data_IF_897855942695
#
_entry.id   IF_897855942695
#
_cell.length_a   1.000
_cell.length_b   1.000
_cell.length_c   1.000
_cell.angle_alpha   90.00
_cell.angle_beta   90.00
_cell.angle_gamma   90.00
#
_symmetry.space_group_name_H-M   'P 1'
#
loop_
_entity.id
_entity.type
_entity.pdbx_description
1 polymer ?
#
# COMPACT_ATOMS: atom_id res chain seq x y z
N UNK A 1 -8.45 18.24 -4.05
CA UNK A 1 -9.23 17.65 -3.21
C UNK A 1 -9.30 16.76 -2.30
N UNK A 2 -10.01 16.63 -1.16
CA UNK A 2 -9.58 16.09 -0.35
C UNK A 2 -9.81 14.20 0.18
N UNK A 3 -8.80 13.79 -0.16
CA UNK A 3 -8.79 12.40 -0.40
C UNK A 3 -8.89 11.52 1.16
N UNK A 4 -9.28 12.41 2.28
CA UNK A 4 -8.82 11.54 3.32
C UNK A 4 -10.06 10.46 3.26
N UNK A 5 -11.38 10.27 2.85
CA UNK A 5 -11.73 9.21 3.24
C UNK A 5 -11.37 7.97 2.03
N UNK A 6 -10.37 8.25 1.32
CA UNK A 6 -9.53 7.25 0.30
C UNK A 6 -8.45 6.99 1.40
N UNK A 7 -8.05 7.64 1.67
CA UNK A 7 -6.66 7.22 2.66
C UNK A 7 -7.45 6.32 4.05
N UNK A 8 -8.04 7.29 4.80
CA UNK A 8 -8.64 5.83 5.90
C UNK A 8 -9.03 4.83 5.51
N UNK A 9 -9.58 4.73 4.52
CA UNK A 9 -10.47 3.08 4.03
C UNK A 9 -8.69 2.04 3.77
N UNK A 10 -7.24 3.03 3.49
CA UNK A 10 -6.35 2.43 2.91
C UNK A 10 -5.44 1.87 4.41
N UNK A 11 -5.73 3.26 5.51
CA UNK A 11 -5.66 2.67 7.11
C UNK A 11 -6.58 1.15 7.73
N UNK A 12 -7.50 1.43 7.11
CA UNK A 12 -8.41 0.10 7.82
C UNK A 12 -8.24 -0.94 6.95
N UNK A 13 -7.45 -1.08 5.83
CA UNK A 13 -7.07 -2.19 4.92
C UNK A 13 -5.62 -2.50 6.41
N UNK A 14 -5.14 -1.74 6.24
CA UNK A 14 -3.58 -2.07 6.54
C UNK A 14 -3.66 -2.20 7.75
N UNK A 15 -4.27 -1.90 8.93
CA UNK A 15 -4.98 -2.07 10.20
C UNK A 15 -5.43 -3.70 10.51
N UNK A 16 -5.91 -3.89 9.58
CA UNK A 16 -6.60 -5.44 9.66
C UNK A 16 -5.80 -6.21 10.53
N UNK A 17 -6.27 -6.98 11.43
CA UNK A 17 -5.45 -8.14 12.13
C UNK A 17 -5.23 -9.24 12.08
N UNK A 18 -6.27 -9.25 10.97
CA UNK A 18 -5.67 -10.87 9.99
C UNK A 18 -4.33 -10.93 9.25
N UNK A 19 -3.96 -9.78 8.99
CA UNK A 19 -2.61 -9.67 7.64
C UNK A 19 -1.28 -9.83 8.49
N UNK A 20 -1.22 -9.88 10.00
CA UNK A 20 -0.46 -9.79 10.78
C UNK A 20 -0.27 -11.38 11.53
N UNK A 21 -0.92 -11.96 11.79
CA UNK A 21 -1.62 -12.98 12.36
C UNK A 21 -0.47 -14.33 12.39
N UNK A 22 0.66 -14.14 10.99
CA UNK A 22 1.43 -14.90 11.25
C UNK A 22 3.02 -14.62 12.45
N UNK A 23 3.14 -12.79 12.45
CA UNK A 23 4.23 -12.64 13.01
C UNK A 23 4.16 -12.94 14.53
N UNK A 24 5.66 -13.18 14.69
CA UNK A 24 5.43 -14.00 16.01
C UNK A 24 6.00 -12.71 17.50
N UNK A 25 5.50 -11.58 16.86
CA UNK A 25 5.58 -10.05 17.96
C UNK A 25 4.82 -9.76 17.37
N UNK A 26 4.34 -8.62 18.09
CA UNK A 26 3.49 -7.63 17.84
C UNK A 26 3.50 -6.54 16.64
N UNK A 27 2.65 -6.28 15.86
CA UNK A 27 3.00 -5.81 14.51
C UNK A 27 3.81 -4.22 15.19
N UNK A 28 5.15 -4.04 14.45
CA UNK A 28 5.67 -2.89 14.32
C UNK A 28 4.77 -1.56 13.54
N UNK A 29 5.76 -0.02 13.92
CA UNK A 29 5.07 0.67 12.79
C UNK A 29 5.27 0.73 11.29
N UNK A 30 6.06 -0.31 11.34
CA UNK A 30 7.82 -0.47 9.96
C UNK A 30 6.54 -1.35 9.14
N UNK A 31 6.12 -2.29 10.24
CA UNK A 31 5.70 -3.69 8.86
C UNK A 31 3.77 -2.91 8.73
N UNK A 32 3.18 -2.54 9.52
CA UNK A 32 2.11 -1.59 9.28
C UNK A 32 1.85 -1.04 8.02
N UNK A 33 3.73 0.17 7.76
CA UNK A 33 4.14 1.06 6.74
C UNK A 33 4.45 0.25 5.28
N UNK A 34 5.12 -0.50 5.71
CA UNK A 34 5.03 -1.75 4.30
C UNK A 34 3.98 -2.12 3.71
N UNK A 35 2.97 -3.00 4.72
CA UNK A 35 1.45 -3.34 4.09
C UNK A 35 0.91 -2.10 3.44
N UNK A 36 0.72 -1.19 4.12
CA UNK A 36 0.29 0.17 3.69
C UNK A 36 1.14 0.97 2.04
N UNK A 37 2.21 0.74 2.41
CA UNK A 37 2.99 0.57 0.70
C UNK A 37 2.64 -0.06 0.12
N UNK A 38 2.56 -1.47 0.27
CA UNK A 38 1.80 -2.68 -0.66
C UNK A 38 0.37 -2.43 -1.53
N UNK A 39 -0.71 -2.17 -0.83
CA UNK A 39 -2.06 -1.90 -0.90
C UNK A 39 -2.31 -0.73 -1.51
N UNK A 40 -1.22 0.50 -1.45
CA UNK A 40 -1.23 1.66 -2.28
C UNK A 40 -0.72 1.61 -3.93
N UNK A 41 0.39 0.40 -3.53
CA UNK A 41 0.90 0.35 -5.13
C UNK A 41 -0.01 -0.50 -5.98
N UNK A 42 -0.48 -1.24 -5.42
CA UNK A 42 -1.64 -2.13 -5.85
C UNK A 42 -3.19 -0.85 -6.69
N UNK A 43 -3.30 -0.07 -5.41
CA UNK A 43 -4.27 0.36 -6.19
C UNK A 43 -4.13 1.54 -7.63
N UNK A 44 -2.38 2.19 -7.39
CA UNK A 44 -2.34 3.03 -8.14
C UNK A 44 -1.68 2.15 -9.64
N UNK A 45 -1.15 0.45 -9.67
CA UNK A 45 -1.64 0.02 -10.75
C UNK A 45 -2.67 -0.47 -10.89
N UNK A 46 -3.61 -0.69 -10.50
CA UNK A 46 -4.75 -0.90 -11.39
C UNK A 46 -5.39 -0.22 -11.97
N UNK A 47 -5.39 1.27 -11.52
CA UNK A 47 -6.24 2.53 -11.85
C UNK A 47 -5.42 3.10 -12.92
N UNK A 48 -4.13 2.63 -13.14
CA UNK A 48 -3.11 3.73 -13.96
C UNK A 48 -3.65 3.76 -15.40
N UNK A 49 -4.15 4.35 -15.92
CA UNK A 49 -4.16 5.01 -17.27
C UNK A 49 -3.85 6.56 -17.58
N UNK A 50 -3.75 7.15 -18.78
CA UNK A 50 -3.42 8.39 -19.18
C UNK A 50 -5.02 9.05 -18.77
N UNK A 51 -5.99 8.19 -18.55
CA UNK A 51 -7.12 9.09 -18.27
C UNK A 51 -7.11 9.64 -16.46
N UNK A 52 -6.70 8.37 -15.72
CA UNK A 52 -6.57 8.94 -14.44
C UNK A 52 -5.35 9.64 -13.60
N UNK A 53 -4.03 9.72 -14.59
CA UNK A 53 -3.01 9.96 -14.46
C UNK A 53 -2.92 11.21 -13.33
N UNK A 54 -3.69 12.25 -13.94
CA UNK A 54 -3.51 13.71 -12.92
C UNK A 54 -4.17 13.42 -11.60
N UNK A 55 -5.37 12.42 -11.72
CA UNK A 55 -6.59 12.24 -10.60
C UNK A 55 -5.26 10.97 -9.23
N UNK A 56 -4.74 10.42 -9.82
CA UNK A 56 -3.40 9.54 -9.47
C UNK A 56 -2.14 10.11 -9.18
N UNK A 57 -1.81 11.09 -9.27
CA UNK A 57 -1.13 12.02 -9.00
C UNK A 57 -1.13 13.07 -8.01
N UNK A 58 -2.67 13.74 -7.66
CA UNK A 58 -3.36 14.07 -6.82
C UNK A 58 -3.76 13.11 -5.19
N UNK A 59 -3.88 11.63 -5.72
CA UNK A 59 -3.85 11.18 -4.64
C UNK A 59 -2.70 10.19 -3.86
N UNK A 60 -1.42 10.09 -5.26
CA UNK A 60 -0.59 9.83 -4.56
C UNK A 60 0.43 11.29 -3.69
N UNK A 61 0.46 12.07 -3.88
CA UNK A 61 1.07 13.42 -2.87
C UNK A 61 0.01 13.75 -1.45
N UNK A 62 -1.14 13.32 -1.82
CA UNK A 62 -2.05 13.35 -0.79
C UNK A 62 -1.18 12.16 0.26
N UNK A 63 -1.52 10.82 -0.42
CA UNK A 63 -0.89 9.74 1.05
C UNK A 63 -0.12 10.27 1.41
N UNK A 64 1.23 10.27 0.83
CA UNK A 64 2.45 10.49 1.03
C UNK A 64 2.72 11.86 1.90
N UNK A 65 2.27 13.06 1.93
CA UNK A 65 1.57 14.08 2.95
C UNK A 65 1.20 13.64 4.08
N UNK A 66 -0.03 12.32 4.19
CA UNK A 66 -0.30 12.06 5.07
C UNK A 66 0.83 11.58 6.49
N UNK A 67 1.37 10.41 5.37
CA UNK A 67 1.97 9.56 5.58
C UNK A 67 2.93 10.54 6.78
N UNK A 68 3.86 11.43 6.11
CA UNK A 68 4.92 12.07 6.37
C UNK A 68 4.07 12.98 8.01
N UNK A 69 3.03 13.13 8.06
CA UNK A 69 2.66 13.48 9.50
C UNK A 69 2.30 12.83 10.25
N UNK A 70 1.64 11.34 10.38
CA UNK A 70 1.54 10.62 10.86
C UNK A 70 3.09 9.91 11.39
N UNK A 71 4.18 10.34 10.14
CA UNK A 71 6.26 10.16 11.07
C UNK A 71 5.97 10.85 12.13
N UNK A 72 5.55 12.49 11.82
CA UNK A 72 5.93 13.43 12.84
C UNK A 72 5.27 13.32 13.81
N UNK A 73 4.55 13.06 14.54
CA UNK A 73 2.80 12.47 15.41
C UNK A 73 4.15 11.35 16.74
N UNK A 74 4.56 10.55 15.88
CA UNK A 74 5.33 9.64 16.43
C UNK A 74 6.93 10.49 17.18
N UNK A 75 6.82 11.44 17.17
CA UNK A 75 8.02 12.15 17.72
C UNK A 75 9.39 11.92 17.22
N UNK A 76 9.59 11.45 15.87
CA UNK A 76 11.02 11.68 14.93
C UNK A 76 11.29 13.36 15.13
N UNK A 77 12.68 13.47 15.00
CA UNK A 77 13.19 14.82 14.30
C UNK A 77 12.89 15.56 13.45
N UNK A 78 13.01 16.65 12.81
CA UNK A 78 12.91 17.15 11.48
C UNK A 78 13.77 16.78 10.49
N UNK A 79 14.65 16.63 10.82
CA UNK A 79 15.77 16.13 9.69
C UNK A 79 16.22 14.18 9.47
N UNK A 80 15.25 13.23 11.00
CA UNK A 80 15.15 11.97 10.81
C UNK A 80 13.96 11.80 10.04
N UNK A 81 12.96 12.46 10.06
CA UNK A 81 11.38 12.29 9.21
C UNK A 81 12.31 12.71 7.43
N UNK A 82 12.76 13.78 6.95
CA UNK A 82 13.38 13.70 5.84
C UNK A 82 13.89 12.91 5.16
N UNK A 83 14.90 12.08 6.14
CA UNK A 83 15.74 10.39 5.28
C UNK A 83 14.54 9.62 5.26
N UNK A 84 14.21 9.28 6.52
CA UNK A 84 12.86 7.92 6.39
C UNK A 84 11.77 8.33 4.63
N UNK A 85 11.62 9.59 4.88
CA UNK A 85 10.79 9.61 3.88
C UNK A 85 11.25 9.61 2.42
N UNK A 86 12.39 9.48 2.16
CA UNK A 86 13.13 9.29 1.07
C UNK A 86 13.69 7.58 1.11
N UNK A 87 13.32 7.15 2.22
CA UNK A 87 13.80 5.37 2.31
C UNK A 87 12.31 4.99 1.74
N UNK A 88 11.08 5.57 2.32
CA UNK A 88 9.89 4.86 2.57
C UNK A 88 9.18 5.18 0.77
N UNK A 89 9.62 6.05 0.15
CA UNK A 89 9.51 7.16 -1.60
C UNK A 89 9.85 6.10 -2.56
N UNK A 90 11.71 5.21 -1.83
CA UNK A 90 12.06 4.23 -2.77
C UNK A 90 11.79 3.05 -2.54
N UNK A 91 11.60 2.34 -1.36
CA UNK A 91 10.67 0.98 -0.89
C UNK A 91 9.76 1.01 -1.59
N UNK A 92 8.73 1.84 -1.77
CA UNK A 92 6.97 2.27 -2.61
C UNK A 92 7.75 2.20 -4.14
N UNK A 93 8.53 2.59 -4.64
CA UNK A 93 8.74 2.88 -5.69
C UNK A 93 9.99 1.47 -6.46
N UNK A 94 10.17 0.96 -5.40
CA UNK A 94 10.80 -0.65 -5.31
C UNK A 94 9.69 -1.94 -5.64
N UNK A 95 8.45 -1.61 -4.68
CA UNK A 95 7.24 -2.44 -5.07
C UNK A 95 6.55 -1.94 -6.40
N UNK A 96 6.12 -1.06 -6.29
CA UNK A 96 5.31 -0.54 -7.80
C UNK A 96 6.37 -1.11 -8.95
N UNK A 97 7.71 -1.33 -9.18
CA UNK A 97 8.85 -1.73 -10.40
C UNK A 97 7.71 -3.09 -10.13
N UNK A 98 8.06 -4.01 -8.78
CA UNK A 98 8.27 -5.49 -8.98
C UNK A 98 6.54 -5.82 -9.25
N UNK A 99 5.57 -5.39 -8.98
CA UNK A 99 3.95 -5.93 -9.10
C UNK A 99 3.81 -5.09 -10.41
N UNK A 100 4.73 -4.61 -11.06
CA UNK A 100 4.58 -4.11 -12.15
C UNK A 100 3.62 -5.14 -13.48
N UNK A 101 4.33 -6.45 -13.56
CA UNK A 101 3.64 -7.84 -13.96
C UNK A 101 3.00 -8.81 -13.07
N UNK A 102 2.40 -8.38 -12.08
CA UNK A 102 2.04 -9.25 -10.91
C UNK A 102 0.64 -10.05 -11.44
N UNK A 103 -0.05 -9.17 -12.45
CA UNK A 103 -1.30 -10.39 -13.11
C UNK A 103 -0.79 -11.52 -13.92
N UNK A 104 0.59 -11.25 -14.80
CA UNK A 104 1.36 -12.26 -15.45
C UNK A 104 2.38 -13.29 -14.90
N UNK A 105 2.74 -12.66 -13.21
CA UNK A 105 3.31 -13.73 -12.57
C UNK A 105 2.92 -15.24 -12.02
N UNK A 106 3.89 -15.79 -12.05
CA UNK A 106 3.73 -17.08 -11.58
C UNK A 106 4.08 -16.98 -9.84
N UNK A 107 2.95 -17.85 -9.12
CA UNK A 107 2.44 -18.01 -7.56
C UNK A 107 4.29 -17.86 -6.87
N UNK A 108 5.39 -18.33 -7.67
CA UNK A 108 6.61 -18.32 -7.19
C UNK A 108 6.69 -17.14 -6.87
N UNK A 109 6.75 -16.17 -8.17
CA UNK A 109 7.43 -15.08 -8.50
C UNK A 109 6.65 -13.81 -7.02
N UNK A 110 5.48 -14.24 -7.06
CA UNK A 110 4.70 -13.32 -6.47
C UNK A 110 5.14 -13.56 -4.68
N UNK A 111 5.10 -14.71 -4.62
CA UNK A 111 6.22 -14.81 -3.15
C UNK A 111 7.23 -14.47 -2.88
N UNK A 112 8.02 -14.51 -3.91
CA UNK A 112 9.37 -13.90 -3.66
C UNK A 112 9.17 -12.32 -3.78
N UNK A 113 8.17 -11.63 -4.40
CA UNK A 113 8.39 -10.19 -4.48
C UNK A 113 7.66 -10.22 -2.87
N UNK A 114 6.50 -10.94 -2.16
CA UNK A 114 6.15 -10.32 -0.75
C UNK A 114 7.08 -10.91 -0.10
N UNK A 115 7.78 -11.98 0.08
CA UNK A 115 8.87 -11.86 1.10
C UNK A 115 9.65 -10.81 0.94
N UNK A 116 10.40 -10.45 -0.13
CA UNK A 116 10.84 -9.64 -0.13
C UNK A 116 10.60 -8.15 0.27
N UNK A 117 9.10 -7.53 0.90
CA UNK A 117 8.98 -6.47 1.89
C UNK A 117 8.34 -7.00 2.82
N UNK A 118 8.09 -7.89 2.98
CA UNK A 118 7.87 -8.42 4.10
C UNK A 118 8.26 -9.86 4.88
N UNK A 119 9.64 -9.73 5.03
CA UNK A 119 10.73 -10.55 5.20
C UNK A 119 10.19 -11.11 6.59
N UNK A 120 9.61 -10.49 7.71
CA UNK A 120 9.11 -10.75 9.13
C UNK A 120 7.74 -11.54 8.68
N UNK A 121 6.93 -11.63 7.77
CA UNK A 121 5.87 -12.18 7.82
C UNK A 121 6.22 -13.97 7.30
N UNK A 122 5.51 -14.84 8.24
CA UNK A 122 5.59 -16.29 7.99
C UNK A 122 5.14 -17.18 7.28
N UNK A 123 3.58 -16.21 6.71
CA UNK A 123 2.24 -17.03 6.13
C UNK A 123 2.27 -15.91 4.81
N UNK A 124 3.55 -16.00 3.75
CA UNK A 124 3.77 -15.65 2.59
C UNK A 124 2.55 -16.08 1.68
N UNK A 125 2.25 -17.66 2.20
CA UNK A 125 1.30 -17.92 1.09
C UNK A 125 0.02 -16.72 0.81
N UNK A 126 -0.39 -17.14 2.45
CA UNK A 126 -1.91 -16.42 2.63
C UNK A 126 -1.58 -15.30 1.92
N UNK A 127 -0.74 -14.06 2.49
CA UNK A 127 -0.44 -12.74 2.01
C UNK A 127 -0.42 -12.41 0.43
N UNK A 128 -0.18 -13.47 -0.69
CA UNK A 128 -0.10 -13.62 -1.66
C UNK A 128 -1.74 -13.71 -2.22
N UNK A 129 -2.40 -14.64 -1.20
CA UNK A 129 -3.57 -15.44 -1.89
C UNK A 129 -4.62 -13.73 -1.98
N UNK A 130 -4.14 -13.26 -0.42
CA UNK A 130 -4.88 -11.52 0.20
C UNK A 130 -4.76 -11.04 -1.10
N UNK A 131 -3.55 -10.43 -1.46
CA UNK A 131 -2.83 -9.34 -2.40
C UNK A 131 -3.29 -9.96 -4.18
N UNK A 132 -3.68 -11.35 -4.40
CA UNK A 132 -4.48 -11.67 -5.41
C UNK A 132 -5.79 -11.25 -5.63
N UNK A 133 -6.52 -11.62 -4.13
CA UNK A 133 -8.39 -11.29 -3.66
C UNK A 133 -8.06 -9.42 -4.32
N UNK A 134 -7.54 -8.78 -3.54
CA UNK A 134 -7.43 -7.65 -3.33
C UNK A 134 -7.07 -6.87 -4.94
N UNK A 135 -6.36 -7.33 -5.71
CA UNK A 135 -6.16 -7.01 -7.00
C UNK A 135 -6.75 -7.08 -7.79
N UNK A 136 -7.87 -8.50 -7.86
CA UNK A 136 -9.04 -8.71 -8.54
C UNK A 136 -9.88 -8.02 -8.16
N UNK A 137 -10.53 -7.44 -6.83
CA UNK A 137 -11.31 -6.63 -6.55
C UNK A 137 -11.16 -5.20 -6.92
N UNK A 138 -10.12 -4.73 -7.10
CA UNK A 138 -9.95 -3.79 -7.72
C UNK A 138 -9.92 -3.23 -9.16
N UNK A 139 -9.66 -4.27 -10.03
CA UNK A 139 -9.58 -4.43 -11.07
C UNK A 139 -10.85 -4.43 -11.61
N UNK A 140 -11.95 -4.86 -11.01
CA UNK A 140 -13.53 -5.22 -11.33
C UNK A 140 -14.49 -3.47 -11.35
N UNK A 141 -13.76 -2.60 -11.01
CA UNK A 141 -13.93 -1.41 -10.80
C UNK A 141 -13.39 0.04 -11.80
N UNK A 142 -13.74 1.08 -11.94
CA UNK A 142 -13.47 1.76 -12.37
C UNK A 142 -13.28 2.80 -11.20
N UNK A 143 -11.85 3.53 -11.15
CA UNK A 143 -11.53 4.67 -10.32
C UNK A 143 -12.65 5.52 -9.51
N UNK A 144 -13.21 6.24 -10.29
CA UNK A 144 -14.72 7.00 -10.54
C UNK A 144 -15.33 5.95 -9.17
N UNK A 145 -15.54 5.09 -9.66
CA UNK A 145 -16.57 4.24 -8.83
C UNK A 145 -15.87 3.65 -7.33
N UNK A 146 -14.64 3.29 -7.44
CA UNK A 146 -14.19 3.08 -6.36
C UNK A 146 -14.24 3.87 -5.63
N UNK A 147 -13.60 5.47 -5.72
CA UNK A 147 -13.40 6.49 -5.22
C UNK A 147 -14.74 6.52 -3.98
N UNK A 148 -15.71 7.09 -5.15
CA UNK A 148 -17.43 7.11 -4.66
C UNK A 148 -17.72 6.17 -3.48
N UNK A 149 -17.65 4.60 -3.48
CA UNK A 149 -17.94 3.77 -2.45
C UNK A 149 -17.42 3.79 -1.88
N UNK A 150 -16.01 4.29 -1.37
CA UNK A 150 -15.22 5.24 -0.40
C UNK A 150 -15.84 6.15 0.48
N UNK A 151 -16.49 6.94 -0.07
CA UNK A 151 -16.90 8.01 0.51
C UNK A 151 -18.47 7.72 0.92
N UNK A 152 -18.79 6.61 0.49
CA UNK A 152 -20.66 6.55 0.91
C UNK A 152 -20.33 4.83 1.20
N UNK A 153 -19.46 4.50 2.56
CA UNK A 153 -19.54 3.49 3.37
C UNK A 153 -21.11 2.32 3.21
#
# INVERSE_FOLDING_TARGET
MNYIYFYNKLIKLTTNKTLYKSLDKQDSFNDRLLVFLLHFAFFLKVFKSEENEKKLQEIYDFNFRQLELSIREIGYGDQSINKKMKDYINVFHAIVSDIHFWDTLEDIKKREIISKFLENFKNIEELVDYFNNYYSNLSKNTLNSYLKSVINP
#
